data_IF_301883801588
#
_entry.id   IF_301883801588
#
_cell.length_a   1.000
_cell.length_b   1.000
_cell.length_c   1.000
_cell.angle_alpha   90.00
_cell.angle_beta   90.00
_cell.angle_gamma   90.00
#
_symmetry.space_group_name_H-M   'P 1'
#
loop_
_entity.id
_entity.type
_entity.pdbx_description
1 polymer ?
#
# COMPACT_ATOMS: atom_id res chain seq x y z
N UNK A 1 19.60 3.84 -1.96
CA UNK A 1 18.70 2.97 -1.03
C UNK A 1 19.19 1.29 -1.16
N UNK A 2 19.34 0.67 0.21
CA UNK A 2 19.11 -0.84 -0.11
C UNK A 2 17.74 -0.94 -0.68
N UNK A 3 17.91 -2.71 -1.17
CA UNK A 3 17.13 -2.75 -1.82
C UNK A 3 16.06 -4.59 -0.75
N UNK A 4 15.48 -4.70 -0.13
CA UNK A 4 15.37 -5.89 0.39
C UNK A 4 13.85 -6.39 -0.22
N UNK A 5 14.24 -8.18 -0.67
CA UNK A 5 13.08 -8.53 -1.17
C UNK A 5 13.11 -9.85 -0.32
N UNK A 6 11.59 -10.37 0.05
CA UNK A 6 10.83 -11.52 0.58
C UNK A 6 9.87 -12.32 -0.28
N UNK A 7 10.10 -13.75 0.12
CA UNK A 7 9.05 -14.01 -0.74
C UNK A 7 8.26 -15.37 0.36
N UNK A 8 7.58 -15.55 0.19
CA UNK A 8 6.42 -16.57 1.68
C UNK A 8 5.32 -16.95 0.69
N UNK A 9 5.62 -18.79 0.80
CA UNK A 9 4.16 -19.34 1.12
C UNK A 9 3.10 -19.04 2.06
N UNK A 10 1.71 -18.73 1.33
CA UNK A 10 0.55 -18.65 2.53
C UNK A 10 -0.08 -19.17 1.95
N UNK A 11 -1.62 -19.68 3.34
CA UNK A 11 -2.43 -20.52 2.69
C UNK A 11 -3.33 -19.25 2.41
N UNK A 12 -3.74 -18.80 1.50
CA UNK A 12 -4.54 -17.47 0.99
C UNK A 12 -4.10 -17.14 -0.50
N UNK A 13 -5.28 -17.06 -1.30
CA UNK A 13 -5.24 -16.96 -2.59
C UNK A 13 -4.96 -15.79 -3.16
N UNK A 14 -4.57 -16.09 -4.16
CA UNK A 14 -3.65 -14.30 -4.84
C UNK A 14 -4.78 -12.98 -4.94
N UNK A 15 -6.14 -13.69 -4.92
CA UNK A 15 -6.74 -12.57 -5.05
C UNK A 15 -7.37 -12.39 -3.60
N UNK A 16 -7.12 -12.99 -2.94
CA UNK A 16 -7.22 -12.74 -1.06
C UNK A 16 -6.17 -11.53 -0.64
N UNK A 17 -5.01 -11.73 -1.06
CA UNK A 17 -3.42 -11.26 -0.43
C UNK A 17 -4.09 -9.55 -1.41
N UNK A 18 -4.22 -9.98 -2.62
CA UNK A 18 -4.25 -9.05 -3.44
C UNK A 18 -5.83 -7.78 -3.08
N UNK A 19 -6.45 -8.02 -2.97
CA UNK A 19 -7.66 -6.84 -1.92
C UNK A 19 -6.83 -6.31 -0.44
N UNK A 20 -6.78 -7.55 0.22
CA UNK A 20 -6.26 -7.15 1.63
C UNK A 20 -5.09 -6.00 1.07
N UNK A 21 -4.29 -5.80 0.33
CA UNK A 21 -3.17 -5.06 0.18
C UNK A 21 -3.65 -3.56 -0.82
N UNK A 22 -4.74 -3.92 -1.65
CA UNK A 22 -5.30 -2.68 -2.16
C UNK A 22 -6.48 -2.02 -1.39
N UNK A 23 -6.85 -2.35 -0.15
CA UNK A 23 -7.71 -1.78 1.02
C UNK A 23 -6.49 -0.81 1.62
N UNK A 24 -5.79 -0.35 0.48
CA UNK A 24 -4.73 0.25 1.93
C UNK A 24 -5.43 2.00 3.01
N UNK A 25 -6.59 1.85 2.83
CA UNK A 25 -7.25 2.65 3.93
C UNK A 25 -7.92 1.48 4.97
N UNK A 26 -7.50 0.03 5.19
CA UNK A 26 -8.05 -0.44 5.72
C UNK A 26 -6.95 -0.81 7.06
N UNK A 27 -5.74 -0.34 6.82
CA UNK A 27 -4.25 -0.31 7.09
C UNK A 27 -3.99 -0.01 8.47
N UNK A 28 -4.85 0.94 8.67
CA UNK A 28 -4.72 1.65 10.23
C UNK A 28 -5.27 0.59 11.70
N UNK A 29 -6.06 -0.39 11.67
CA UNK A 29 -6.77 -1.17 11.36
C UNK A 29 -5.58 -2.69 11.94
N UNK A 30 -4.85 -3.36 11.12
CA UNK A 30 -4.31 -4.30 11.46
C UNK A 30 -2.40 -4.18 11.43
N UNK A 31 -2.22 -3.12 11.00
CA UNK A 31 -0.81 -2.36 10.74
C UNK A 31 -0.65 -1.71 12.03
N UNK A 32 0.33 -2.24 13.03
CA UNK A 32 0.00 -1.97 14.49
C UNK A 32 1.09 -0.60 14.78
N UNK A 33 1.95 -0.13 13.11
CA UNK A 33 2.61 1.07 13.52
C UNK A 33 2.07 2.04 12.33
N UNK A 34 0.98 1.74 12.05
CA UNK A 34 0.07 2.60 10.78
C UNK A 34 -1.22 3.41 11.55
N UNK A 35 -0.42 4.32 11.89
CA UNK A 35 -1.58 5.28 12.64
C UNK A 35 -2.92 6.14 11.59
N UNK A 36 -2.71 6.34 10.68
CA UNK A 36 -3.49 6.56 9.69
C UNK A 36 -3.24 6.18 8.31
N UNK A 37 -4.02 6.09 7.34
CA UNK A 37 -4.26 6.34 5.88
C UNK A 37 -5.12 6.69 5.08
N UNK A 38 -4.69 7.68 4.35
CA UNK A 38 -5.55 8.49 3.65
C UNK A 38 -5.63 8.92 2.22
N UNK A 39 -6.70 8.72 1.67
CA UNK A 39 -6.77 8.43 -0.05
C UNK A 39 -6.60 9.92 -0.56
N UNK A 40 -5.76 10.38 -0.89
CA UNK A 40 -5.74 11.65 -1.87
C UNK A 40 -6.46 11.55 -3.09
N UNK A 41 -6.68 10.67 -3.99
CA UNK A 41 -6.89 10.47 -4.90
C UNK A 41 -6.79 9.30 -5.38
N UNK A 42 -8.33 8.28 -6.18
CA UNK A 42 -8.15 7.83 -7.00
C UNK A 42 -8.98 7.60 -8.06
N UNK A 43 -8.01 6.70 -9.26
CA UNK A 43 -8.65 6.85 -10.43
C UNK A 43 -7.98 5.69 -11.41
N UNK A 44 -9.32 5.59 -12.35
CA UNK A 44 -8.48 4.24 -13.45
C UNK A 44 -7.81 4.92 -14.46
N UNK A 45 -6.83 4.46 -14.51
CA UNK A 45 -6.32 4.82 -15.96
C UNK A 45 -5.56 3.44 -16.99
N UNK A 46 -6.25 3.49 -18.34
CA UNK A 46 -6.18 2.19 -18.85
C UNK A 46 -6.32 0.25 -18.14
N UNK A 47 -5.63 -0.08 -17.75
CA UNK A 47 -5.57 -1.28 -17.45
C UNK A 47 -5.55 -1.15 -15.34
N UNK A 48 -4.96 -0.59 -15.53
CA UNK A 48 -4.77 -0.33 -13.83
C UNK A 48 -5.11 0.58 -13.05
N UNK A 49 -5.27 0.63 -11.76
CA UNK A 49 -5.85 1.58 -10.81
C UNK A 49 -4.93 2.06 -10.48
N UNK A 50 -4.83 3.28 -10.15
CA UNK A 50 -4.15 4.43 -9.84
C UNK A 50 -4.47 5.31 -8.42
N UNK A 51 -3.82 4.87 -7.17
CA UNK A 51 -4.16 5.55 -5.95
C UNK A 51 -2.77 6.13 -5.52
N UNK A 52 -2.99 7.98 -5.22
CA UNK A 52 -2.82 8.56 -4.08
C UNK A 52 -2.77 8.16 -2.80
N UNK A 53 -2.00 8.29 -1.88
CA UNK A 53 -2.25 8.36 -0.34
C UNK A 53 -1.30 8.19 0.25
N UNK A 54 -1.72 9.22 1.65
CA UNK A 54 -0.68 9.11 2.69
C UNK A 54 -0.50 8.01 4.01
N UNK A 55 0.27 7.57 4.39
CA UNK A 55 0.27 6.60 5.37
C UNK A 55 1.39 7.40 6.52
N UNK A 56 0.63 7.43 7.55
CA UNK A 56 1.11 7.76 8.69
C UNK A 56 1.72 6.68 9.85
N UNK A 57 2.83 6.78 9.35
CA UNK A 57 3.97 5.92 10.47
C UNK A 57 4.02 6.03 11.80
N UNK A 58 3.63 5.68 13.11
CA UNK A 58 3.85 5.88 14.08
C UNK A 58 4.54 4.73 15.09
N UNK A 59 5.96 4.75 15.27
CA UNK A 59 6.61 3.82 16.15
C UNK A 59 7.38 4.51 17.16
N UNK A 60 7.09 3.84 18.99
CA UNK A 60 7.67 4.84 19.83
C UNK A 60 7.83 6.33 19.70
N UNK A 61 8.56 7.19 19.89
CA UNK A 61 8.71 8.70 19.33
C UNK A 61 9.14 8.81 18.12
N UNK A 62 9.08 8.20 17.08
CA UNK A 62 8.87 8.45 15.74
C UNK A 62 7.50 8.85 15.35
N UNK A 63 7.61 9.84 14.72
CA UNK A 63 6.40 9.67 13.69
C UNK A 63 6.51 10.44 12.56
N UNK A 64 6.27 9.68 10.97
CA UNK A 64 6.88 10.44 9.76
C UNK A 64 5.21 10.13 8.99
N UNK A 65 5.10 10.78 7.78
CA UNK A 65 4.80 10.69 6.75
C UNK A 65 4.78 10.41 5.82
N UNK A 66 4.25 9.58 4.88
CA UNK A 66 5.01 8.67 3.32
C UNK A 66 3.97 8.81 2.36
N UNK A 67 3.77 9.90 1.58
CA UNK A 67 3.34 9.83 0.12
C UNK A 67 3.40 9.08 -0.73
N UNK A 68 2.76 8.10 -1.33
CA UNK A 68 2.81 7.17 -2.54
C UNK A 68 1.65 7.31 -3.69
N UNK A 69 2.36 6.86 -5.07
CA UNK A 69 1.56 6.67 -6.06
C UNK A 69 1.58 5.21 -5.72
N UNK A 70 0.25 4.68 -5.81
CA UNK A 70 -0.11 2.69 -5.72
C UNK A 70 -0.72 2.78 -7.30
N UNK A 71 0.07 1.90 -8.07
CA UNK A 71 -0.52 1.47 -8.86
C UNK A 71 -0.86 -0.04 -9.08
N UNK A 72 -2.05 -0.42 -8.98
CA UNK A 72 -3.07 -1.80 -8.94
C UNK A 72 -3.22 -2.12 -10.20
N UNK A 73 -2.63 -3.35 -10.23
CA UNK A 73 -3.11 -3.89 -11.48
C UNK A 73 -3.65 -5.27 -11.18
N UNK A 74 -5.32 -5.34 -11.38
CA UNK A 74 -5.77 -6.64 -10.78
C UNK A 74 -5.84 -8.02 -11.22
N UNK A 75 -5.89 -7.72 -12.83
CA UNK A 75 -5.53 -8.77 -13.49
C UNK A 75 -4.18 -9.85 -13.99
N UNK A 76 -2.99 -8.74 -13.46
CA UNK A 76 -1.75 -9.63 -13.10
C UNK A 76 -1.50 -9.81 -11.44
N UNK A 77 -2.90 -9.31 -10.40
CA UNK A 77 -2.02 -9.43 -9.45
C UNK A 77 -0.91 -9.01 -8.89
N UNK A 78 -1.03 -7.97 -9.23
CA UNK A 78 0.80 -6.87 -9.38
C UNK A 78 0.32 -5.58 -8.47
N UNK A 79 1.66 -4.92 -7.62
CA UNK A 79 0.89 -3.44 -6.91
C UNK A 79 2.27 -2.86 -7.10
N UNK A 80 2.46 -2.01 -7.63
CA UNK A 80 3.81 -0.87 -7.99
C UNK A 80 3.46 -0.05 -7.22
N UNK A 81 4.10 0.52 -6.35
CA UNK A 81 4.21 1.84 -5.47
C UNK A 81 5.55 2.25 -5.75
N UNK A 82 5.30 3.76 -6.00
CA UNK A 82 6.30 5.28 -6.41
C UNK A 82 6.15 5.63 -5.49
N UNK A 83 7.27 6.21 -4.15
CA UNK A 83 7.65 7.05 -3.57
C UNK A 83 7.45 8.48 -4.06
N UNK A 84 6.50 9.71 -3.31
CA UNK A 84 6.17 10.85 -3.66
C UNK A 84 7.03 11.82 -2.70
N UNK A 85 6.32 12.02 -1.74
CA UNK A 85 7.00 12.90 -0.38
C UNK A 85 7.31 12.07 1.02
N UNK A 86 7.99 12.86 1.73
CA UNK A 86 7.93 12.34 3.24
C UNK A 86 9.41 12.61 3.67
#
# INVERSE_FOLDING_TARGET
MPVHSETRKLPYSADQMYDLVADISAYPQFLPWCSAARIRSRSIQGECETVEADLVISFKVFRESFASRVELWNMAKKIDTQYLEG
#
